data_IF_085428169519
#
_entry.id   IF_085428169519
#
_cell.length_a   1.000
_cell.length_b   1.000
_cell.length_c   1.000
_cell.angle_alpha   90.00
_cell.angle_beta   90.00
_cell.angle_gamma   90.00
#
_symmetry.space_group_name_H-M   'P 1'
#
loop_
_entity.id
_entity.type
_entity.pdbx_description
1 polymer ?
#
# COMPACT_ATOMS: atom_id res chain seq x y z
N UNK A 1 6.68 28.96 -15.73
CA UNK A 1 6.30 27.44 -15.46
C UNK A 1 6.80 25.95 -15.99
N UNK A 2 7.39 25.51 -14.97
CA UNK A 2 7.94 24.18 -14.97
C UNK A 2 7.02 22.89 -14.94
N UNK A 3 6.66 22.71 -15.78
CA UNK A 3 6.30 21.64 -15.86
C UNK A 3 7.07 20.04 -15.98
N UNK A 4 7.05 19.97 -14.55
CA UNK A 4 8.23 18.86 -14.47
C UNK A 4 7.23 17.14 -14.91
N UNK A 5 7.14 16.51 -15.90
CA UNK A 5 7.28 15.27 -16.31
C UNK A 5 7.04 14.61 -15.22
N UNK A 6 5.88 13.61 -14.51
CA UNK A 6 6.22 12.53 -13.67
C UNK A 6 7.65 11.19 -14.31
N UNK A 7 8.04 11.25 -13.54
CA UNK A 7 9.31 10.16 -13.61
C UNK A 7 8.74 8.83 -13.29
N UNK A 8 8.54 7.80 -14.82
CA UNK A 8 7.89 6.74 -14.80
C UNK A 8 8.22 5.77 -13.39
N UNK A 9 7.00 5.41 -12.97
CA UNK A 9 7.74 4.95 -10.86
C UNK A 9 7.12 3.81 -11.67
N UNK A 10 7.85 2.20 -11.17
CA UNK A 10 7.72 1.06 -11.58
C UNK A 10 6.75 0.63 -10.61
N UNK A 11 5.53 -0.23 -11.91
CA UNK A 11 4.54 -0.78 -10.50
C UNK A 11 4.78 -1.16 -9.51
N UNK A 12 4.13 -0.75 -8.18
CA UNK A 12 4.93 -1.78 -6.94
C UNK A 12 4.18 -3.18 -7.06
N UNK A 13 4.24 -3.98 -6.50
CA UNK A 13 2.93 -5.24 -6.43
C UNK A 13 2.96 -5.91 -5.06
N UNK A 14 2.56 -5.50 -4.19
CA UNK A 14 1.70 -5.87 -3.13
C UNK A 14 1.36 -7.26 -2.94
N UNK A 15 2.08 -8.14 -2.19
CA UNK A 15 1.33 -9.44 -1.78
C UNK A 15 0.71 -9.74 -0.39
N UNK A 16 -0.89 -9.97 -0.40
CA UNK A 16 -1.24 -9.71 1.08
C UNK A 16 -1.14 -11.51 1.71
N UNK A 17 -0.48 -12.02 2.33
CA UNK A 17 -0.21 -13.13 3.13
C UNK A 17 -1.37 -13.25 4.27
N UNK A 18 -1.84 -14.21 4.50
CA UNK A 18 -1.36 -15.99 3.93
C UNK A 18 -2.75 -15.67 2.61
N UNK A 19 -3.19 -15.02 2.09
CA UNK A 19 -4.31 -15.41 1.41
C UNK A 19 -3.67 -15.17 -0.05
N UNK A 20 -2.26 -14.83 -0.31
CA UNK A 20 -1.97 -15.06 -1.56
C UNK A 20 -2.58 -14.15 -2.60
N UNK A 21 -3.00 -12.69 -2.15
CA UNK A 21 -3.70 -12.02 -2.87
C UNK A 21 -2.36 -11.18 -3.56
N UNK A 22 -2.58 -10.72 -4.70
CA UNK A 22 -1.63 -10.24 -5.56
C UNK A 22 -2.20 -8.48 -6.11
N UNK A 23 -1.86 -7.37 -5.69
CA UNK A 23 -2.52 -6.67 -5.98
C UNK A 23 -1.30 -5.55 -6.46
N UNK A 24 -1.75 -5.09 -8.22
CA UNK A 24 -0.70 -3.73 -8.35
C UNK A 24 -1.07 -2.34 -7.62
N UNK A 25 0.00 -1.94 -7.52
CA UNK A 25 -0.27 -0.38 -6.88
C UNK A 25 0.24 0.40 -7.74
N UNK A 26 -1.57 1.16 -8.17
CA UNK A 26 -1.28 2.33 -9.57
C UNK A 26 -1.23 3.75 -9.00
N UNK A 27 -0.52 4.37 -8.89
CA UNK A 27 -0.30 6.10 -8.74
C UNK A 27 -0.48 6.06 -7.13
N UNK A 28 -1.22 6.59 -6.30
CA UNK A 28 -0.86 7.94 -4.94
C UNK A 28 -2.17 7.04 -4.39
N UNK A 29 -2.24 5.19 -4.22
CA UNK A 29 -3.28 4.70 -3.14
C UNK A 29 -2.62 4.20 -1.95
N UNK A 30 -3.15 4.11 -0.73
CA UNK A 30 -3.11 3.58 0.17
C UNK A 30 -2.77 2.16 0.31
N UNK A 31 -2.21 1.57 0.97
CA UNK A 31 -2.27 -0.10 1.45
C UNK A 31 -3.48 -0.47 1.74
N UNK A 32 -4.21 0.34 3.06
CA UNK A 32 -5.41 0.24 3.19
C UNK A 32 -6.51 -0.03 2.47
N UNK A 33 -6.11 1.25 1.55
CA UNK A 33 -7.66 1.44 0.53
C UNK A 33 -7.37 -0.46 -0.66
N UNK A 34 -6.23 -0.31 -1.07
CA UNK A 34 -6.05 -1.58 -1.83
C UNK A 34 -6.26 -2.65 -1.13
N UNK A 35 -6.29 -2.48 -0.10
CA UNK A 35 -6.51 -4.10 0.86
C UNK A 35 -8.27 -4.11 1.08
N UNK A 36 -9.03 -2.91 0.86
CA UNK A 36 -10.10 -3.20 1.33
C UNK A 36 -11.04 -3.00 0.08
N UNK A 37 -10.26 -2.68 -1.22
CA UNK A 37 -10.77 -3.07 -2.55
C UNK A 37 -10.75 -4.35 -3.38
N UNK A 38 -9.87 -5.06 -2.11
CA UNK A 38 -9.61 -6.67 -2.71
C UNK A 38 -10.65 -7.12 -1.95
N UNK A 39 -11.32 -6.73 -0.88
CA UNK A 39 -11.96 -7.50 0.25
C UNK A 39 -11.32 -7.48 1.64
N UNK A 40 -10.36 -7.24 1.63
CA UNK A 40 -9.25 -8.48 2.75
C UNK A 40 -9.56 -6.90 4.28
N UNK A 41 -10.08 -7.66 4.95
CA UNK A 41 -10.57 -6.71 6.44
C UNK A 41 -9.51 -6.32 7.02
N UNK A 42 -9.00 -4.85 6.98
CA UNK A 42 -7.91 -4.85 8.47
C UNK A 42 -8.70 -3.51 9.11
N UNK A 43 -8.34 -4.09 10.91
CA UNK A 43 -9.23 -3.10 11.60
C UNK A 43 -8.53 -1.56 10.99
N UNK A 44 -9.40 -0.85 11.10
CA UNK A 44 -9.48 1.16 10.87
C UNK A 44 -10.47 1.23 11.30
N UNK A 45 -10.72 3.01 11.71
CA UNK A 45 -11.63 4.13 12.24
C UNK A 45 -11.41 5.09 11.81
N UNK A 46 -10.58 5.23 10.94
CA UNK A 46 -10.07 7.11 10.79
C UNK A 46 -10.18 6.84 9.27
N UNK A 47 -10.38 6.15 8.42
CA UNK A 47 -10.71 6.33 7.00
C UNK A 47 -9.66 6.63 6.56
N UNK A 48 -8.39 6.04 6.76
CA UNK A 48 -6.71 6.15 6.23
C UNK A 48 -5.98 7.55 6.98
N UNK A 49 -6.59 8.02 8.10
CA UNK A 49 -5.77 9.49 8.20
C UNK A 49 -4.98 9.30 9.53
N UNK A 50 -4.88 7.42 9.70
CA UNK A 50 -3.39 7.21 10.92
C UNK A 50 -3.70 7.54 12.20
N UNK A 51 -5.12 7.76 12.26
CA UNK A 51 -4.97 8.38 13.78
C UNK A 51 -5.51 7.36 14.87
N UNK A 52 -6.27 6.51 14.24
CA UNK A 52 -6.83 5.55 15.14
C UNK A 52 -5.15 4.21 15.81
N UNK A 53 -4.47 4.27 14.67
CA UNK A 53 -3.61 3.12 14.90
C UNK A 53 -4.39 1.78 14.62
N UNK A 54 -4.90 1.60 14.01
CA UNK A 54 -5.52 0.16 14.47
C UNK A 54 -5.06 -0.67 13.40
N UNK A 55 -5.22 -0.24 12.05
CA UNK A 55 -4.67 -0.78 11.28
C UNK A 55 -2.80 -1.36 10.90
N UNK A 56 -2.34 -1.58 12.04
CA UNK A 56 -1.16 -2.37 11.97
C UNK A 56 -0.98 -3.58 11.35
N UNK A 57 -0.28 -3.55 10.18
CA UNK A 57 0.57 -5.04 9.54
C UNK A 57 1.82 -5.44 10.25
N UNK A 58 1.88 -6.61 9.60
CA UNK A 58 3.52 -7.19 9.76
C UNK A 58 3.93 -7.34 7.89
N UNK A 59 5.34 -6.47 7.72
CA UNK A 59 5.96 -6.85 6.61
C UNK A 59 7.03 -7.92 6.75
N UNK A 60 6.90 -8.87 6.11
CA UNK A 60 7.32 -10.40 5.94
C UNK A 60 8.40 -10.18 4.72
N UNK A 61 8.36 -9.09 3.79
CA UNK A 61 9.62 -8.91 3.04
C UNK A 61 9.38 -7.60 2.60
N UNK A 62 10.47 -6.84 2.46
CA UNK A 62 11.20 -5.85 2.00
C UNK A 62 11.49 -5.86 0.47
N UNK A 63 11.23 -5.01 -0.30
CA UNK A 63 11.93 -4.75 -1.58
C UNK A 63 13.57 -4.98 -1.13
N UNK A 64 14.11 -5.52 -2.04
CA UNK A 64 16.18 -5.14 -1.58
C UNK A 64 15.99 -3.58 -2.15
N UNK A 65 16.62 -3.13 -1.61
CA UNK A 65 16.52 -1.47 -2.06
C UNK A 65 16.28 -0.21 -1.25
N UNK A 66 15.49 -0.34 -0.03
CA UNK A 66 15.14 1.00 0.54
C UNK A 66 16.37 1.14 2.17
N UNK A 67 17.10 1.87 2.27
CA UNK A 67 17.53 2.32 3.46
C UNK A 67 16.93 2.34 4.33
N UNK A 68 17.07 1.76 5.23
CA UNK A 68 16.66 1.49 7.12
C UNK A 68 16.71 2.67 7.70
#
# INVERSE_FOLDING_TARGET
>A
MFHKKPKNKPNSTLVFEPMGLKADIKGNVSVLDLALSQGIDIPHSCEGMGSCTSCRILLTQCPTGIPQ
#
